data_IF_075550760987
#
_entry.id   IF_075550760987
#
_cell.length_a   1.000
_cell.length_b   1.000
_cell.length_c   1.000
_cell.angle_alpha   90.00
_cell.angle_beta   90.00
_cell.angle_gamma   90.00
#
_symmetry.space_group_name_H-M   'P 1'
#
loop_
_entity.id
_entity.type
_entity.pdbx_description
1 polymer ?
#
# COMPACT_ATOMS: atom_id res chain seq x y z
N UNK A 1 -17.91 -13.24 -6.48
CA UNK A 1 -16.47 -14.10 -7.02
C UNK A 1 -15.86 -13.82 -6.37
N UNK A 2 -15.25 -15.11 -5.48
CA UNK A 2 -14.00 -14.61 -4.26
C UNK A 2 -12.84 -14.53 -5.48
N UNK A 3 -11.95 -13.41 -5.30
CA UNK A 3 -10.73 -13.28 -5.83
C UNK A 3 -9.71 -14.28 -6.04
N UNK A 4 -9.75 -15.05 -4.99
CA UNK A 4 -9.56 -16.45 -4.69
C UNK A 4 -9.52 -17.37 -6.42
N UNK A 5 -10.63 -17.37 -6.96
CA UNK A 5 -10.78 -18.16 -8.00
C UNK A 5 -10.52 -17.28 -9.54
N UNK A 6 -10.72 -16.22 -9.15
CA UNK A 6 -10.18 -14.86 -10.88
C UNK A 6 -8.86 -15.12 -10.92
N UNK A 7 -8.49 -15.03 -12.99
CA UNK A 7 -7.71 -15.14 -13.25
C UNK A 7 -7.18 -13.67 -13.68
N UNK A 8 -7.80 -12.65 -13.05
CA UNK A 8 -7.58 -11.02 -13.92
C UNK A 8 -8.49 -10.14 -13.33
N UNK A 9 -7.86 -9.21 -12.63
CA UNK A 9 -9.26 -7.87 -12.51
C UNK A 9 -10.53 -7.93 -13.20
N UNK A 10 -11.23 -7.84 -12.18
CA UNK A 10 -12.66 -7.63 -13.18
C UNK A 10 -12.44 -6.38 -13.91
N UNK A 11 -12.88 -6.33 -15.22
CA UNK A 11 -13.11 -4.99 -16.13
C UNK A 11 -14.08 -3.79 -15.28
N UNK A 12 -14.66 -3.77 -14.35
CA UNK A 12 -15.13 -2.93 -13.41
C UNK A 12 -14.27 -2.34 -12.80
N UNK A 13 -13.28 -2.90 -11.82
CA UNK A 13 -12.03 -2.34 -11.46
C UNK A 13 -10.91 -1.34 -11.98
N UNK A 14 -10.92 -1.68 -13.41
CA UNK A 14 -9.93 -1.00 -14.52
C UNK A 14 -10.64 0.09 -15.01
N UNK A 15 -12.19 0.09 -15.09
CA UNK A 15 -12.92 0.93 -15.65
C UNK A 15 -12.69 2.25 -14.35
N UNK A 16 -12.92 1.58 -12.89
CA UNK A 16 -12.84 2.83 -11.84
C UNK A 16 -11.82 3.60 -12.11
N UNK A 17 -10.69 2.71 -12.21
CA UNK A 17 -8.86 3.09 -12.13
C UNK A 17 -8.80 4.33 -13.12
N UNK A 18 -9.59 4.30 -14.83
CA UNK A 18 -9.22 4.72 -15.81
C UNK A 18 -10.30 6.08 -15.76
N UNK A 19 -11.56 6.17 -14.86
CA UNK A 19 -12.49 7.38 -14.73
C UNK A 19 -11.58 8.23 -13.79
N UNK A 20 -11.03 7.72 -12.28
CA UNK A 20 -10.52 8.30 -11.47
C UNK A 20 -8.89 9.21 -12.01
N UNK A 21 -8.49 8.57 -13.03
CA UNK A 21 -7.44 9.06 -13.76
C UNK A 21 -7.12 10.01 -14.31
N UNK A 22 -8.72 10.23 -15.18
CA UNK A 22 -8.67 11.72 -16.18
C UNK A 22 -9.40 12.60 -15.21
N UNK A 23 -9.84 12.19 -14.04
CA UNK A 23 -10.14 13.48 -13.42
C UNK A 23 -8.55 14.90 -12.83
N UNK A 24 -8.96 15.63 -13.88
CA UNK A 24 -8.01 16.90 -13.69
C UNK A 24 -7.80 17.46 -12.54
N UNK A 25 -7.99 16.58 -11.31
CA UNK A 25 -7.86 17.59 -9.74
C UNK A 25 -6.66 17.54 -9.21
N UNK A 26 -6.27 18.49 -8.86
CA UNK A 26 -5.48 18.30 -7.49
C UNK A 26 -5.87 17.36 -6.04
N UNK A 27 -6.34 16.28 -6.24
CA UNK A 27 -6.52 15.97 -4.83
C UNK A 27 -5.96 14.49 -4.64
N UNK A 28 -5.51 14.55 -3.53
CA UNK A 28 -4.21 13.48 -2.70
C UNK A 28 -5.46 11.69 -2.71
N UNK A 29 -6.85 12.08 -3.19
CA UNK A 29 -7.67 11.15 -2.57
C UNK A 29 -8.45 10.61 -4.03
N UNK A 30 -7.82 10.63 -5.13
CA UNK A 30 -7.97 10.31 -6.46
C UNK A 30 -8.02 8.84 -7.05
N UNK A 31 -7.37 8.30 -6.14
CA UNK A 31 -6.85 7.04 -6.08
C UNK A 31 -7.46 6.21 -4.53
N UNK A 32 -7.61 7.04 -3.80
CA UNK A 32 -8.49 6.26 -2.53
C UNK A 32 -9.66 5.35 -2.76
N UNK A 33 -10.60 6.22 -3.56
CA UNK A 33 -11.91 5.11 -3.75
C UNK A 33 -11.62 4.04 -4.74
N UNK A 34 -11.25 3.92 -5.68
CA UNK A 34 -10.55 2.93 -6.62
C UNK A 34 -9.49 1.59 -5.61
N UNK A 35 -8.38 2.08 -4.66
CA UNK A 35 -8.33 0.97 -3.67
C UNK A 35 -8.55 0.70 -2.95
N UNK A 36 -9.86 1.29 -1.92
CA UNK A 36 -10.77 0.59 -1.41
C UNK A 36 -11.56 -0.16 -1.85
N UNK A 37 -12.07 -0.15 -3.45
CA UNK A 37 -12.66 -0.85 -3.85
C UNK A 37 -11.82 -2.20 -4.16
N UNK A 38 -10.57 -1.86 -4.86
CA UNK A 38 -10.15 -2.93 -4.94
C UNK A 38 -9.52 -3.77 -3.72
N UNK A 39 -8.81 -3.74 -2.41
CA UNK A 39 -8.42 -4.28 -1.49
C UNK A 39 -9.93 -4.71 -1.22
N UNK A 40 -11.09 -4.02 -0.88
CA UNK A 40 -12.93 -4.83 -0.10
C UNK A 40 -12.89 -6.18 -1.34
N UNK A 41 -12.76 -6.39 -2.87
CA UNK A 41 -12.32 -7.10 -3.61
C UNK A 41 -11.70 -8.32 -3.45
N UNK A 42 -9.98 -7.93 -2.74
CA UNK A 42 -9.32 -8.62 -2.64
C UNK A 42 -10.00 -9.59 -1.06
N UNK A 43 -10.30 -9.31 -0.41
CA UNK A 43 -10.76 -9.59 1.20
C UNK A 43 -12.04 -10.10 1.06
N UNK A 44 -13.09 -9.68 0.19
CA UNK A 44 -14.76 -9.88 0.56
C UNK A 44 -14.17 -11.86 0.22
N UNK A 45 -14.83 -12.33 1.57
CA UNK A 45 -14.43 -13.56 2.04
C UNK A 45 -16.08 -13.77 2.58
N UNK A 46 -17.08 -14.66 2.33
CA UNK A 46 -18.25 -15.43 3.10
C UNK A 46 -17.71 -15.21 4.45
N UNK A 47 -16.75 -15.16 4.95
CA UNK A 47 -16.43 -15.41 6.58
C UNK A 47 -16.41 -14.09 7.30
N UNK A 48 -16.73 -13.21 6.47
CA UNK A 48 -15.87 -11.57 7.61
C UNK A 48 -14.87 -11.55 8.34
N UNK A 49 -14.00 -12.47 8.01
CA UNK A 49 -12.64 -12.52 8.98
C UNK A 49 -11.50 -11.29 8.58
N UNK A 50 -11.85 -10.22 7.40
CA UNK A 50 -11.31 -9.27 7.49
C UNK A 50 -12.05 -8.14 7.00
N UNK A 51 -11.69 -6.99 6.92
CA UNK A 51 -12.55 -5.75 7.04
C UNK A 51 -11.00 -4.93 6.51
N UNK A 52 -11.44 -3.98 5.40
CA UNK A 52 -10.75 -2.70 5.26
C UNK A 52 -11.56 -1.46 6.06
N UNK A 53 -10.36 -0.80 6.42
CA UNK A 53 -10.61 0.56 6.90
C UNK A 53 -9.33 1.76 6.33
N UNK A 54 -9.72 2.75 6.18
CA UNK A 54 -9.15 3.98 6.14
C UNK A 54 -8.33 4.14 7.83
N UNK A 55 -7.23 4.70 7.57
CA UNK A 55 -6.57 5.25 8.48
C UNK A 55 -5.89 7.06 8.82
N UNK A 56 -6.06 7.49 9.44
CA UNK A 56 -5.81 8.51 9.64
C UNK A 56 -4.60 9.00 10.67
N UNK A 57 -3.17 9.72 10.48
CA UNK A 57 -2.24 9.85 11.36
C UNK A 57 -3.34 10.56 12.33
N UNK A 58 -2.90 10.38 13.76
CA UNK A 58 -3.33 11.71 14.69
C UNK A 58 -2.62 12.85 14.99
N UNK A 59 -2.87 13.97 14.50
CA UNK A 59 -2.36 14.97 14.45
C UNK A 59 -1.48 15.85 14.91
N UNK A 60 -0.90 15.20 16.23
CA UNK A 60 0.02 15.14 17.31
C UNK A 60 1.34 15.73 16.72
N UNK A 61 1.94 15.60 15.91
CA UNK A 61 3.21 15.98 15.81
C UNK A 61 3.76 17.32 14.86
N UNK A 62 2.90 18.06 14.53
CA UNK A 62 2.95 19.36 13.86
C UNK A 62 1.54 20.13 13.97
N UNK A 63 2.00 21.21 14.99
CA UNK A 63 1.40 22.43 15.09
C UNK A 63 1.93 23.02 14.26
N UNK A 64 1.78 23.05 13.16
CA UNK A 64 2.77 24.25 11.61
C UNK A 64 2.05 23.87 10.53
N UNK A 65 2.14 22.46 10.39
CA UNK A 65 1.72 22.43 8.66
C UNK A 65 0.36 21.66 8.99
N UNK A 66 -0.49 23.08 8.46
CA UNK A 66 -2.34 22.28 7.94
C UNK A 66 -2.19 21.65 7.18
N UNK A 67 -3.13 20.54 6.82
CA UNK A 67 -3.25 20.07 5.74
C UNK A 67 -2.78 19.13 4.49
N UNK A 68 -2.54 17.75 5.69
CA UNK A 68 -2.10 16.38 4.49
C UNK A 68 -2.61 15.38 5.90
N UNK A 69 -3.61 15.18 6.09
CA UNK A 69 -4.44 13.86 6.52
C UNK A 69 -4.49 12.93 5.67
N UNK A 70 -3.16 12.13 5.60
CA UNK A 70 -2.17 11.57 4.62
C UNK A 70 -3.36 9.97 5.32
N UNK A 71 -4.34 9.75 4.22
CA UNK A 71 -5.43 8.26 4.30
C UNK A 71 -4.56 7.63 3.62
N UNK A 72 -4.06 6.54 5.17
CA UNK A 72 -3.92 4.96 4.80
C UNK A 72 -4.78 4.10 4.18
N UNK A 73 -4.58 2.60 3.61
CA UNK A 73 -5.65 1.88 3.88
C UNK A 73 -5.10 0.74 4.64
N UNK A 74 -5.94 0.02 5.67
CA UNK A 74 -5.32 -0.84 6.43
C UNK A 74 -6.19 -1.96 6.05
N UNK A 75 -6.12 -3.14 6.05
CA UNK A 75 -6.75 -4.54 6.00
C UNK A 75 -6.31 -5.17 7.24
N UNK A 76 -7.60 -5.31 7.86
CA UNK A 76 -7.78 -5.52 9.90
C UNK A 76 -8.10 -6.99 9.84
N UNK A 77 -7.97 -8.24 10.71
CA UNK A 77 -8.82 -9.34 11.00
C UNK A 77 -9.51 -8.96 11.93
N UNK A 78 -10.44 -10.07 12.13
CA UNK A 78 -11.47 -9.74 13.12
C UNK A 78 -11.46 -8.99 14.35
N UNK A 79 -10.36 -9.24 15.08
CA UNK A 79 -9.68 -8.98 15.94
C UNK A 79 -9.16 -7.42 16.01
N UNK A 80 -9.47 -6.85 15.24
CA UNK A 80 -8.79 -5.28 14.90
C UNK A 80 -7.44 -5.67 14.39
N UNK A 81 -6.53 -6.00 14.34
CA UNK A 81 -4.91 -6.62 14.04
C UNK A 81 -4.69 -6.31 12.66
N UNK A 82 -3.78 -5.73 12.26
CA UNK A 82 -3.31 -5.30 10.84
C UNK A 82 -2.63 -6.68 10.22
N UNK A 83 -2.84 -6.58 9.27
CA UNK A 83 -2.39 -8.07 8.11
C UNK A 83 -2.03 -7.25 6.73
N UNK A 84 -2.35 -5.90 6.64
CA UNK A 84 -2.14 -5.53 4.95
C UNK A 84 -2.14 -3.91 5.13
N UNK A 85 -1.26 -3.20 5.15
CA UNK A 85 -1.02 -1.71 4.93
C UNK A 85 -0.95 -1.01 3.45
N UNK A 86 -1.82 -0.10 3.07
CA UNK A 86 -1.49 0.44 1.66
C UNK A 86 -1.50 1.92 1.58
N UNK A 87 -0.62 2.21 1.71
CA UNK A 87 0.21 3.68 1.37
C UNK A 87 -0.26 4.01 -0.10
N UNK A 88 -1.23 5.03 -0.31
CA UNK A 88 -1.70 5.68 -1.36
C UNK A 88 -1.00 7.08 -1.69
N UNK A 89 -0.20 7.43 -3.27
CA UNK A 89 -0.05 8.60 -3.59
C UNK A 89 -0.21 8.69 -5.08
N UNK A 90 -0.13 10.11 -5.62
CA UNK A 90 -0.80 10.55 -7.67
C UNK A 90 0.31 9.78 -7.70
N UNK A 91 0.42 9.55 -9.30
CA UNK A 91 0.91 8.56 -10.10
C UNK A 91 2.20 9.91 -10.51
N UNK A 92 1.89 11.25 -10.24
CA UNK A 92 3.09 11.86 -10.43
C UNK A 92 4.23 11.86 -9.30
N UNK A 93 4.04 11.15 -8.39
CA UNK A 93 5.31 10.79 -7.32
C UNK A 93 6.13 9.88 -7.83
N UNK A 94 5.68 9.19 -8.85
CA UNK A 94 6.69 7.57 -9.55
C UNK A 94 7.93 8.96 -10.57
N UNK A 95 7.31 10.05 -11.01
CA UNK A 95 8.53 10.70 -12.04
C UNK A 95 9.72 11.64 -10.52
N UNK A 96 9.15 11.66 -9.77
CA UNK A 96 10.29 12.35 -8.76
C UNK A 96 11.42 11.83 -7.71
N UNK A 97 12.35 11.96 -7.78
CA UNK A 97 13.35 11.14 -6.52
C UNK A 97 12.63 11.36 -5.09
N UNK A 98 12.88 12.72 -4.78
CA UNK A 98 12.41 13.06 -3.47
C UNK A 98 11.07 12.71 -3.05
N UNK A 99 10.04 12.42 -3.73
CA UNK A 99 8.40 11.68 -3.55
C UNK A 99 8.56 10.05 -3.50
N UNK A 100 9.55 9.94 -4.20
CA UNK A 100 9.67 8.44 -4.34
C UNK A 100 10.35 8.09 -2.81
N UNK A 101 11.78 8.88 -2.50
CA UNK A 101 12.22 8.65 -1.16
C UNK A 101 10.99 8.83 -0.26
N UNK A 102 9.94 10.12 0.24
CA UNK A 102 9.08 10.30 0.67
C UNK A 102 8.33 9.02 1.01
N UNK A 103 8.18 8.31 -0.28
CA UNK A 103 6.61 7.42 -0.51
C UNK A 103 7.40 6.21 0.83
N UNK A 104 8.62 5.79 0.49
CA UNK A 104 9.16 4.96 0.96
C UNK A 104 9.78 4.86 2.17
N UNK A 105 9.94 6.28 2.85
CA UNK A 105 10.08 6.94 4.29
C UNK A 105 8.65 6.65 4.71
N UNK A 106 7.35 7.03 4.19
CA UNK A 106 6.48 6.75 5.10
C UNK A 106 5.91 5.30 5.38
N UNK A 107 5.74 4.43 4.50
CA UNK A 107 5.87 3.45 4.86
C UNK A 107 6.62 2.83 5.58
N UNK A 108 7.19 2.79 5.30
CA UNK A 108 8.41 2.21 6.80
C UNK A 108 8.32 3.05 8.30
N UNK A 109 7.44 3.89 8.83
CA UNK A 109 6.90 4.67 9.57
C UNK A 109 6.30 3.80 9.80
N UNK A 110 5.02 3.67 9.02
CA UNK A 110 3.68 2.73 9.54
C UNK A 110 4.01 1.59 9.78
N UNK A 111 5.25 1.10 9.14
CA UNK A 111 5.73 -0.53 10.33
C UNK A 111 6.12 -0.21 11.36
N UNK A 112 6.79 0.70 12.04
CA UNK A 112 7.24 0.89 12.94
C UNK A 112 5.91 0.98 14.21
N UNK A 113 4.77 1.20 13.60
CA UNK A 113 3.48 1.55 14.56
C UNK A 113 2.84 0.16 14.36
N UNK A 114 2.58 -0.70 13.59
CA UNK A 114 1.74 -1.81 13.10
C UNK A 114 2.36 -2.82 13.00
N UNK A 115 3.75 -3.19 12.95
CA UNK A 115 4.58 -4.18 12.75
C UNK A 115 4.46 -5.06 14.25
N UNK A 116 4.34 -4.77 15.51
CA UNK A 116 4.37 -5.07 16.75
C UNK A 116 2.64 -5.52 17.00
N UNK A 117 1.86 -4.72 16.06
CA UNK A 117 0.07 -5.14 16.02
C UNK A 117 -0.17 -6.64 15.25
N UNK A 118 1.08 -6.92 14.43
CA UNK A 118 0.66 -7.68 13.71
C UNK A 118 0.27 -9.09 13.95
N UNK A 119 -0.39 -10.17 13.84
CA UNK A 119 -0.94 -11.20 14.38
C UNK A 119 0.03 -12.27 13.64
N UNK A 120 0.24 -12.26 12.35
CA UNK A 120 0.67 -13.07 11.24
C UNK A 120 2.38 -12.89 11.51
N UNK A 121 2.63 -13.85 10.96
CA UNK A 121 4.42 -14.19 10.74
C UNK A 121 5.44 -12.61 10.02
N UNK A 122 4.37 -12.29 9.22
CA UNK A 122 4.49 -11.39 7.77
C UNK A 122 3.31 -10.33 8.02
N UNK A 123 3.65 -8.98 8.12
CA UNK A 123 3.18 -7.67 7.94
C UNK A 123 3.38 -7.92 6.09
N UNK A 124 1.73 -7.64 5.53
CA UNK A 124 2.48 -7.04 3.79
C UNK A 124 2.21 -5.49 3.97
N UNK A 125 2.52 -4.70 2.91
CA UNK A 125 2.94 -3.28 2.74
C UNK A 125 2.59 -2.99 1.21
N UNK A 126 1.63 -1.69 1.24
CA UNK A 126 1.68 -1.38 -0.46
C UNK A 126 1.92 -0.36 -0.64
N UNK A 127 3.03 0.37 -1.52
CA UNK A 127 3.24 1.44 -1.61
C UNK A 127 2.73 1.41 -3.34
N UNK A 128 2.07 2.78 -3.20
CA UNK A 128 1.21 2.98 -4.43
C UNK A 128 1.12 4.17 -4.92
N UNK A 129 1.77 4.47 -6.00
CA UNK A 129 2.17 6.02 -6.76
C UNK A 129 0.83 6.03 -8.02
N UNK A 130 -0.18 6.44 -8.00
CA UNK A 130 -0.83 6.19 -8.55
C UNK A 130 -1.39 4.54 -8.98
N UNK A 131 -0.76 4.18 -10.12
CA UNK A 131 -1.04 2.08 -10.00
C UNK A 131 0.40 1.66 -10.42
N UNK A 132 1.43 2.10 -9.82
CA UNK A 132 2.95 1.87 -9.55
C UNK A 132 2.84 1.42 -8.78
N UNK A 133 3.33 -0.05 -8.19
CA UNK A 133 3.51 -0.42 -6.82
C UNK A 133 5.04 -0.47 -6.57
N UNK A 134 5.18 -0.65 -4.99
CA UNK A 134 6.33 -1.39 -4.63
C UNK A 134 5.50 -1.92 -3.70
N UNK A 135 5.97 -3.37 -3.21
CA UNK A 135 5.64 -4.35 -2.23
C UNK A 135 7.04 -4.64 -1.26
N UNK A 136 6.47 -4.35 0.43
CA UNK A 136 7.07 -4.36 1.38
C UNK A 136 6.65 -5.70 1.78
N UNK A 137 7.64 -5.83 2.77
CA UNK A 137 7.37 -7.52 3.86
C UNK A 137 8.32 -7.31 4.74
N UNK A 138 7.24 -7.29 5.78
CA UNK A 138 7.81 -7.03 7.37
C UNK A 138 7.46 -8.44 7.65
N UNK A 139 8.91 -9.01 8.55
CA UNK A 139 8.68 -9.62 9.11
C UNK A 139 8.86 -9.77 10.86
N UNK A 140 7.76 -10.55 11.14
CA UNK A 140 7.65 -10.64 12.53
C UNK A 140 8.57 -10.74 13.80
N UNK A 141 8.90 -11.76 13.25
CA UNK A 141 10.17 -12.30 14.15
C UNK A 141 11.65 -11.96 14.33
N UNK A 142 12.04 -11.08 13.23
CA UNK A 142 13.49 -10.51 12.93
C UNK A 142 13.40 -8.94 13.22
N UNK A 143 12.03 -8.41 13.03
CA UNK A 143 11.48 -7.61 12.92
C UNK A 143 12.35 -6.41 11.71
N UNK A 144 12.92 -7.19 10.37
CA UNK A 144 13.17 -6.85 9.24
C UNK A 144 12.42 -6.59 8.18
N UNK A 145 12.78 -5.18 7.71
CA UNK A 145 11.57 -4.97 6.30
C UNK A 145 12.29 -4.91 5.27
N UNK A 146 12.08 -5.68 4.22
CA UNK A 146 11.92 -5.82 2.61
C UNK A 146 11.22 -4.81 1.71
N UNK A 147 11.42 -4.16 0.81
CA UNK A 147 13.08 -3.76 0.23
C UNK A 147 13.85 -3.57 1.10
N UNK A 148 15.29 -3.26 1.77
CA UNK A 148 16.63 -2.30 2.37
C UNK A 148 16.09 -1.38 2.21
N UNK A 149 15.99 -0.69 3.57
CA UNK A 149 16.00 1.31 3.20
C UNK A 149 17.84 1.64 2.37
N UNK A 150 17.28 2.00 1.07
CA UNK A 150 18.31 3.10 0.57
C UNK A 150 18.31 4.46 1.47
N UNK A 151 19.59 5.34 2.33
CA UNK A 151 19.21 5.72 2.75
C UNK A 151 19.51 7.21 1.74
N UNK A 152 19.47 8.41 1.52
CA UNK A 152 20.07 9.47 0.71
C UNK A 152 21.64 9.52 0.99
N UNK A 153 22.55 9.50 -0.49
CA UNK A 153 23.41 9.50 -0.23
C UNK A 153 24.60 10.61 0.28
N UNK A 154 23.67 11.87 -0.02
CA UNK A 154 24.27 13.14 0.15
C UNK A 154 23.39 14.05 1.26
N UNK A 155 23.17 14.41 2.33
CA UNK A 155 22.12 15.43 2.70
C UNK A 155 22.48 16.85 2.41
N UNK A 156 23.55 17.49 1.53
CA UNK A 156 23.96 18.15 0.91
C UNK A 156 23.56 19.07 -0.22
N UNK A 157 23.21 17.71 -0.90
CA UNK A 157 23.12 17.84 -2.33
C UNK A 157 21.58 17.14 -2.65
N UNK A 158 21.13 18.24 -3.88
CA UNK A 158 19.73 17.48 -4.57
C UNK A 158 19.84 15.63 -4.88
N UNK A 159 19.02 15.16 -4.52
CA UNK A 159 19.06 14.06 -4.94
C UNK A 159 18.78 13.37 -6.31
N UNK A 160 20.15 12.47 -6.98
CA UNK A 160 19.69 12.13 -7.99
C UNK A 160 18.73 12.23 -8.62
N UNK A 161 18.52 12.38 -9.86
CA UNK A 161 17.37 11.96 -10.49
C UNK A 161 16.92 10.69 -10.92
N UNK A 162 17.37 9.75 -11.07
CA UNK A 162 17.81 8.11 -10.76
C UNK A 162 17.40 7.56 -9.61
N UNK A 163 17.14 8.56 -8.42
CA UNK A 163 17.32 7.81 -7.01
C UNK A 163 15.44 7.09 -6.55
N UNK A 164 15.93 5.61 -6.34
CA UNK A 164 14.78 4.63 -6.00
C UNK A 164 13.80 4.86 -7.88
N UNK A 165 15.04 5.50 -8.92
CA UNK A 165 14.10 4.77 -10.06
C UNK A 165 14.43 3.34 -10.72
N UNK A 166 13.11 2.59 -10.67
CA UNK A 166 12.70 1.34 -10.65
C UNK A 166 11.84 0.68 -9.90
N UNK A 167 12.33 1.29 -8.59
CA UNK A 167 11.05 0.32 -7.46
C UNK A 167 9.93 0.58 -7.26
N UNK A 168 9.00 1.41 -8.10
CA UNK A 168 7.85 0.98 -8.28
C UNK A 168 7.39 0.67 -10.12
N UNK A 169 8.42 -0.22 -10.16
CA UNK A 169 7.88 -0.82 -11.56
C UNK A 169 7.00 -1.58 -12.28
N UNK A 170 6.06 -2.52 -10.92
CA UNK A 170 5.17 -3.11 -11.39
C UNK A 170 3.55 -2.07 -11.49
N UNK A 171 2.91 -2.37 -12.57
CA UNK A 171 1.50 -2.04 -12.37
C UNK A 171 0.39 -2.76 -11.50
N UNK A 172 0.47 -2.21 -10.55
CA UNK A 172 -0.61 -2.78 -10.35
C UNK A 172 -2.17 -3.52 -10.89
N UNK A 173 -2.56 -2.79 -12.50
CA UNK A 173 -3.36 -3.23 -12.98
C UNK A 173 -3.27 -4.24 -13.95
N UNK A 174 -1.68 -4.81 -14.18
CA UNK A 174 -1.02 -5.62 -15.11
C UNK A 174 -1.68 -7.08 -14.87
N UNK A 175 -1.34 -7.84 -15.54
CA UNK A 175 -1.24 -9.34 -14.93
C UNK A 175 -0.34 -9.53 -14.20
N UNK A 176 0.94 -8.79 -14.02
CA UNK A 176 1.48 -9.39 -13.10
C UNK A 176 1.06 -8.76 -11.41
N UNK A 177 1.09 -7.55 -11.83
CA UNK A 177 0.28 -7.06 -9.99
C UNK A 177 -1.08 -7.36 -9.96
N UNK A 178 -1.71 -8.45 -10.49
CA UNK A 178 -2.69 -9.12 -10.48
C UNK A 178 -2.31 -10.42 -9.82
N UNK A 179 -1.28 -10.97 -10.30
CA UNK A 179 -0.92 -12.45 -10.11
C UNK A 179 -0.10 -12.04 -8.18
N UNK A 180 0.88 -10.94 -8.03
CA UNK A 180 1.36 -10.43 -7.21
C UNK A 180 0.39 -10.64 -5.75
N UNK A 181 -0.60 -9.56 -5.84
CA UNK A 181 -2.33 -9.20 -5.37
C UNK A 181 -2.17 -10.75 -4.60
N UNK A 182 -2.65 -12.28 -5.78
CA UNK A 182 -2.76 -13.02 -5.39
C UNK A 182 -2.04 -13.98 -4.61
N UNK A 183 -0.53 -13.53 -4.80
CA UNK A 183 0.13 -14.30 -3.72
C UNK A 183 0.15 -13.53 -2.55
N UNK A 184 0.21 -12.52 -2.33
CA UNK A 184 0.29 -11.55 -0.88
C UNK A 184 -1.12 -12.17 0.04
N UNK A 185 -2.46 -11.83 -0.86
CA UNK A 185 -3.87 -12.25 -0.14
C UNK A 185 -3.84 -14.34 0.43
N UNK A 186 -2.86 -15.16 -0.42
CA UNK A 186 -3.14 -16.08 -0.07
C UNK A 186 -2.21 -16.48 0.67
N UNK A 187 -0.88 -15.78 0.96
CA UNK A 187 -0.32 -15.49 2.19
C UNK A 187 -0.47 -15.59 3.18
N UNK A 188 -1.95 -14.22 3.55
CA UNK A 188 -2.29 -13.77 4.47
C UNK A 188 -3.10 -14.75 4.74
N UNK A 189 -4.57 -15.39 4.16
CA UNK A 189 -5.88 -16.20 4.19
C UNK A 189 -5.05 -18.02 4.57
N UNK A 190 -4.00 -18.02 4.22
CA UNK A 190 -3.35 -19.04 4.70
C UNK A 190 -2.67 -18.92 6.03
N UNK A 191 -2.09 -17.46 6.48
CA UNK A 191 -1.30 -17.55 7.89
C UNK A 191 -2.44 -17.54 8.62
N UNK A 192 -3.72 -16.99 8.19
CA UNK A 192 -5.00 -16.87 8.90
C UNK A 192 -5.41 -17.75 9.72
N UNK A 193 -5.28 -18.94 8.88
CA UNK A 193 -5.63 -20.00 8.64
C UNK A 193 -5.30 -21.33 9.80
N UNK A 194 -4.00 -20.59 10.02
CA UNK A 194 -3.11 -21.54 11.52
C UNK A 194 -3.21 -20.81 12.87
N UNK A 195 -4.35 -19.49 12.99
CA UNK A 195 -3.96 -19.06 13.90
C UNK A 195 -5.47 -19.48 14.80
#
# INVERSE_FOLDING_TARGET
MPFSTDTNWPQGLSKIFAICRRQNQPFEYRYYGPYDKLLNYCFETDSFQFFVAPQHLPSELNAGDAVDSIVFIVVFNEQHQPVLLAEIKDDGWAGKPDFRLAADEQVRRRYNSMMPECPLPRLWGLSLLGTSLRVYRGDIATGTLQPEYQARPDLNRILPLNFLEGEWDLDILSQEGFDKMKEIVTDILTASAHM
#
